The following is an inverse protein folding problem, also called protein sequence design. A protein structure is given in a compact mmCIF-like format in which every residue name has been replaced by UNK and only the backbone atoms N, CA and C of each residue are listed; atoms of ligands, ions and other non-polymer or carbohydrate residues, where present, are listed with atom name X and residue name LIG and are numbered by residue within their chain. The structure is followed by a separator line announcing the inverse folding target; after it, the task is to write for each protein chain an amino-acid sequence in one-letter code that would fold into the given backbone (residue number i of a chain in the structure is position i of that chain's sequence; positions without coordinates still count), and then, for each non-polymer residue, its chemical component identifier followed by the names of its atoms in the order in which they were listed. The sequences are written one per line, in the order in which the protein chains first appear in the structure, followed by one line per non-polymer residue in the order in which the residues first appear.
data_IF_176009764695
#
_entry.id   IF_176009764695
#
_cell.length_a   1.000
_cell.length_b   1.000
_cell.length_c   1.000
_cell.angle_alpha   90.00
_cell.angle_beta   90.00
_cell.angle_gamma   90.00
#
_symmetry.space_group_name_H-M   'P 1'
#
loop_
_entity.id
_entity.type
_entity.pdbx_description
1 polymer ?
#
# COMPACT_ATOMS: atom_id res chain seq x y z
N UNK A 1 -21.09 47.62 -64.43
CA UNK A 1 -21.67 46.26 -64.19
C UNK A 1 -21.88 45.92 -62.73
N UNK A 2 -23.30 45.57 -62.60
CA UNK A 2 -24.15 45.01 -61.32
C UNK A 2 -23.00 44.11 -60.13
N UNK A 3 -22.60 44.48 -59.61
CA UNK A 3 -21.74 43.26 -58.64
C UNK A 3 -22.56 42.53 -57.64
N UNK A 4 -23.68 42.78 -57.71
CA UNK A 4 -24.51 42.83 -56.23
C UNK A 4 -25.15 41.54 -56.74
N UNK A 5 -25.72 40.50 -56.22
CA UNK A 5 -26.11 39.11 -56.64
C UNK A 5 -27.77 39.08 -56.04
N UNK A 6 -28.42 40.24 -55.78
CA UNK A 6 -29.46 40.84 -54.73
C UNK A 6 -30.21 41.93 -55.79
N UNK A 7 -29.42 42.54 -56.42
CA UNK A 7 -30.15 43.55 -57.26
C UNK A 7 -30.42 42.80 -59.00
N UNK A 8 -29.71 41.57 -58.88
CA UNK A 8 -29.66 41.15 -59.96
C UNK A 8 -31.04 40.19 -60.18
N UNK A 9 -32.12 40.19 -61.28
CA UNK A 9 -33.48 39.21 -61.63
C UNK A 9 -33.11 37.91 -61.55
N UNK A 10 -33.52 37.04 -61.55
CA UNK A 10 -33.66 35.10 -61.78
C UNK A 10 -33.41 35.22 -63.06
N UNK A 11 -32.79 34.54 -64.00
CA UNK A 11 -33.22 34.04 -65.17
C UNK A 11 -33.59 32.53 -64.83
N UNK A 12 -34.75 32.45 -65.92
CA UNK A 12 -35.56 31.14 -65.55
C UNK A 12 -34.31 29.83 -66.29
N UNK A 13 -34.40 28.80 -65.76
CA UNK A 13 -33.60 27.56 -65.91
C UNK A 13 -31.97 27.98 -65.70
N UNK A 14 -31.59 28.72 -65.14
CA UNK A 14 -30.38 29.16 -64.75
C UNK A 14 -30.39 29.43 -63.28
N UNK A 15 -29.10 28.99 -62.74
CA UNK A 15 -28.62 29.06 -61.29
C UNK A 15 -28.27 30.78 -61.42
N UNK A 16 -28.81 31.18 -60.17
CA UNK A 16 -28.53 32.65 -59.64
C UNK A 16 -27.06 32.65 -59.82
N UNK A 17 -26.54 34.13 -60.60
CA UNK A 17 -25.94 34.74 -60.49
C UNK A 17 -25.01 35.26 -59.07
N UNK A 18 -23.89 34.59 -58.91
CA UNK A 18 -23.25 34.73 -57.42
C UNK A 18 -22.10 35.98 -57.81
N UNK A 19 -22.42 36.45 -59.09
CA UNK A 19 -21.25 37.90 -59.64
C UNK A 19 -20.09 38.06 -59.19
N UNK A 20 -19.01 36.93 -58.31
CA UNK A 20 -18.03 36.84 -58.01
C UNK A 20 -17.20 36.72 -59.27
N UNK A 21 -15.67 37.05 -59.19
CA UNK A 21 -14.76 37.12 -60.60
C UNK A 21 -14.56 35.91 -59.77
N UNK A 22 -14.56 34.89 -61.24
CA UNK A 22 -13.98 33.49 -61.12
C UNK A 22 -13.00 33.24 -61.39
N UNK A 23 -11.99 32.41 -60.92
CA UNK A 23 -10.56 31.93 -61.96
C UNK A 23 -11.21 31.43 -63.44
N UNK A 24 -10.33 31.80 -64.30
CA UNK A 24 -10.71 31.56 -65.70
C UNK A 24 -10.91 29.89 -65.67
N UNK A 25 -11.05 29.69 -67.18
CA UNK A 25 -11.63 28.19 -67.64
C UNK A 25 -10.69 27.16 -67.42
N UNK A 26 -9.41 27.49 -67.50
CA UNK A 26 -8.23 26.50 -66.95
C UNK A 26 -8.18 26.17 -65.36
N UNK A 27 -8.93 26.77 -64.54
CA UNK A 27 -8.63 26.90 -63.40
C UNK A 27 -9.57 25.84 -62.91
N UNK A 28 -9.31 23.69 -61.87
CA UNK A 28 -9.94 23.10 -61.78
C UNK A 28 -10.30 23.46 -60.23
N UNK A 29 -11.64 23.20 -60.07
CA UNK A 29 -12.28 23.40 -58.63
C UNK A 29 -11.95 22.43 -57.74
N UNK A 30 -11.45 22.34 -56.66
CA UNK A 30 -11.08 21.47 -55.89
C UNK A 30 -9.65 21.48 -55.35
N UNK A 31 -9.70 20.34 -54.06
CA UNK A 31 -8.14 19.89 -53.40
C UNK A 31 -7.65 18.88 -54.16
N UNK A 32 -6.77 19.38 -55.36
CA UNK A 32 -5.52 18.96 -55.74
C UNK A 32 -4.65 18.47 -55.14
N UNK A 33 -4.77 16.93 -54.79
CA UNK A 33 -3.22 16.06 -53.92
C UNK A 33 -2.22 16.10 -55.23
N UNK A 34 -1.38 17.11 -55.02
CA UNK A 34 -0.03 17.29 -55.34
C UNK A 34 0.95 15.79 -55.15
N UNK A 35 1.09 14.86 -55.75
CA UNK A 35 1.58 13.28 -55.28
C UNK A 35 3.29 13.65 -55.44
N UNK A 36 3.83 14.40 -54.72
CA UNK A 36 4.86 14.53 -54.94
C UNK A 36 6.10 12.90 -54.50
N UNK A 37 5.26 11.96 -54.34
CA UNK A 37 5.70 10.91 -53.07
C UNK A 37 6.50 9.99 -53.67
N UNK A 38 6.84 9.89 -55.41
CA UNK A 38 7.45 9.13 -56.12
C UNK A 38 7.25 7.56 -56.34
N UNK A 39 6.13 7.28 -55.47
CA UNK A 39 5.41 6.03 -55.55
C UNK A 39 6.31 5.01 -54.98
N UNK A 40 5.78 3.60 -55.13
CA UNK A 40 6.75 2.27 -54.37
C UNK A 40 7.81 2.56 -54.38
N UNK A 41 8.99 2.43 -55.43
CA UNK A 41 9.86 2.58 -55.32
C UNK A 41 11.13 3.56 -54.71
N UNK A 42 10.50 5.01 -54.46
CA UNK A 42 11.09 6.37 -53.83
C UNK A 42 11.07 5.45 -52.39
N UNK A 43 9.91 4.97 -51.81
CA UNK A 43 9.35 4.71 -50.56
C UNK A 43 10.18 3.26 -50.17
N UNK A 44 10.82 2.40 -50.92
CA UNK A 44 11.55 1.18 -50.72
C UNK A 44 12.88 1.60 -50.72
N UNK A 45 13.53 2.74 -52.03
CA UNK A 45 14.71 2.67 -52.12
C UNK A 45 15.43 3.86 -51.54
N UNK A 46 14.81 4.82 -51.10
CA UNK A 46 15.34 5.88 -49.93
C UNK A 46 15.09 5.98 -48.65
N UNK A 47 16.23 5.88 -47.60
CA UNK A 47 15.77 6.57 -46.46
C UNK A 47 15.22 7.57 -46.16
N UNK A 48 13.86 8.53 -46.11
CA UNK A 48 13.94 9.50 -45.68
C UNK A 48 14.42 10.00 -44.35
N UNK A 49 15.26 10.38 -44.07
CA UNK A 49 15.54 11.20 -43.10
C UNK A 49 15.07 11.99 -43.15
N UNK A 50 13.64 12.48 -42.11
CA UNK A 50 13.18 13.91 -42.51
C UNK A 50 14.01 14.56 -41.79
N UNK A 51 13.96 15.79 -42.58
CA UNK A 51 14.74 16.67 -42.43
C UNK A 51 13.89 17.68 -41.65
N UNK A 52 14.07 18.09 -40.75
CA UNK A 52 13.37 18.68 -39.52
C UNK A 52 12.53 20.02 -40.67
N UNK A 53 11.19 20.41 -40.49
CA UNK A 53 10.78 21.37 -41.66
C UNK A 53 11.18 22.63 -40.70
N UNK A 54 12.14 23.48 -41.40
CA UNK A 54 12.81 24.64 -41.27
C UNK A 54 11.45 25.59 -41.15
N UNK A 55 11.22 25.99 -40.11
CA UNK A 55 10.40 26.84 -39.81
C UNK A 55 9.58 27.30 -40.39
N UNK A 56 8.50 26.48 -40.69
CA UNK A 56 6.96 27.19 -40.86
C UNK A 56 6.99 28.30 -39.63
N UNK A 57 6.92 29.37 -40.37
CA UNK A 57 7.49 30.78 -39.03
C UNK A 57 5.50 30.56 -38.67
N UNK A 58 4.87 29.72 -37.98
CA UNK A 58 4.09 29.72 -36.94
C UNK A 58 3.59 31.19 -36.95
N UNK A 59 2.74 32.26 -37.05
CA UNK A 59 2.68 33.38 -36.77
C UNK A 59 2.42 33.65 -35.83
N UNK A 60 3.25 33.48 -34.42
CA UNK A 60 2.85 33.29 -33.40
C UNK A 60 2.23 34.64 -33.21
N UNK A 61 1.06 34.57 -32.04
CA UNK A 61 0.11 35.73 -31.59
C UNK A 61 0.95 36.39 -30.82
N UNK A 62 0.57 37.63 -31.29
CA UNK A 62 1.39 39.13 -30.66
C UNK A 62 0.72 38.88 -28.91
N UNK A 63 1.82 39.50 -28.41
CA UNK A 63 2.26 39.49 -27.30
C UNK A 63 1.94 41.07 -26.51
N UNK A 64 0.45 40.79 -26.56
CA UNK A 64 -0.11 42.55 -26.30
C UNK A 64 0.35 42.93 -24.74
N UNK A 65 0.62 42.05 -23.46
CA UNK A 65 0.73 42.48 -22.45
C UNK A 65 2.13 43.42 -22.46
N UNK A 66 3.13 42.67 -23.29
CA UNK A 66 4.84 43.06 -22.88
C UNK A 66 4.31 44.06 -24.13
N UNK A 67 4.08 44.51 -24.87
CA UNK A 67 3.82 45.46 -26.02
C UNK A 67 3.01 46.87 -25.20
N UNK A 68 2.27 46.49 -24.57
CA UNK A 68 1.40 47.83 -23.92
C UNK A 68 2.21 47.84 -22.69
N UNK A 69 3.20 47.24 -21.52
CA UNK A 69 3.53 47.87 -20.66
C UNK A 69 4.71 48.60 -21.02
N UNK A 70 5.68 48.56 -22.20
CA UNK A 70 6.52 48.60 -23.25
C UNK A 70 5.85 50.17 -23.84
N UNK A 71 4.88 50.51 -23.79
CA UNK A 71 4.48 51.78 -24.95
C UNK A 71 3.66 52.38 -23.68
N UNK A 72 3.43 52.13 -22.47
CA UNK A 72 3.37 52.76 -21.05
C UNK A 72 4.27 53.09 -20.88
N UNK A 73 5.67 52.24 -20.71
CA UNK A 73 7.01 52.96 -20.43
C UNK A 73 7.31 53.61 -21.40
N UNK A 74 6.98 54.18 -22.62
CA UNK A 74 8.03 55.09 -24.03
C UNK A 74 6.63 56.37 -23.64
N UNK A 75 5.94 56.48 -23.18
CA UNK A 75 4.61 57.55 -22.44
C UNK A 75 3.42 57.79 -23.72
N UNK A 76 3.40 56.88 -24.33
CA UNK A 76 2.03 56.51 -24.82
C UNK A 76 0.83 56.29 -24.35
N UNK A 77 -0.13 57.31 -24.72
CA UNK A 77 -1.69 57.28 -23.78
C UNK A 77 -2.53 57.38 -24.57
N UNK A 78 -2.25 57.52 -25.43
CA UNK A 78 -3.48 57.86 -26.59
C UNK A 78 -3.87 56.00 -27.62
N UNK A 79 -4.53 55.24 -27.71
CA UNK A 79 -4.90 54.14 -28.17
C UNK A 79 -4.15 54.32 -30.08
N UNK A 80 -4.47 55.92 -30.88
CA UNK A 80 -3.49 55.77 -31.74
C UNK A 80 -2.25 55.81 -32.11
N UNK A 81 -1.46 56.04 -30.78
CA UNK A 81 -0.16 56.01 -30.41
C UNK A 81 0.32 54.68 -29.95
N UNK A 82 -0.71 53.40 -29.43
CA UNK A 82 0.01 52.18 -29.01
C UNK A 82 -0.72 51.29 -30.54
N UNK A 83 -1.25 51.53 -31.41
CA UNK A 83 -1.41 51.29 -32.53
C UNK A 83 -0.01 51.48 -33.40
N UNK A 84 0.48 52.94 -34.01
CA UNK A 84 1.99 52.66 -33.81
C UNK A 84 3.11 52.28 -33.58
N UNK A 85 2.89 52.14 -32.28
CA UNK A 85 3.51 51.56 -31.22
C UNK A 85 3.89 49.96 -31.81
N UNK A 86 2.33 49.12 -31.62
CA UNK A 86 1.96 47.82 -32.31
C UNK A 86 2.82 47.73 -33.56
N UNK A 87 2.87 48.83 -34.68
CA UNK A 87 3.55 48.59 -35.68
C UNK A 87 4.82 48.49 -35.94
N UNK A 88 5.68 49.20 -34.87
CA UNK A 88 7.32 50.00 -34.69
C UNK A 88 7.78 48.19 -33.91
N UNK A 89 6.79 48.31 -33.34
CA UNK A 89 7.39 46.78 -32.14
C UNK A 89 6.50 45.74 -32.34
N UNK A 90 6.83 44.91 -33.16
CA UNK A 90 5.85 43.75 -33.16
C UNK A 90 7.05 42.60 -32.34
N UNK A 91 6.03 42.39 -30.97
CA UNK A 91 6.38 41.29 -29.87
C UNK A 91 5.68 40.32 -30.36
N UNK A 92 6.53 39.45 -30.75
CA UNK A 92 5.53 37.90 -30.46
C UNK A 92 5.68 36.81 -29.08
N UNK A 93 4.23 35.87 -29.06
CA UNK A 93 4.95 35.32 -27.97
C UNK A 93 5.56 34.03 -28.27
N UNK A 94 6.33 33.97 -27.44
CA UNK A 94 7.25 32.55 -27.47
C UNK A 94 6.82 31.39 -27.28
N UNK A 95 6.96 30.60 -28.22
CA UNK A 95 6.37 28.59 -28.10
C UNK A 95 6.84 28.52 -27.07
N UNK A 96 6.08 28.62 -26.00
CA UNK A 96 6.29 28.00 -24.38
C UNK A 96 5.84 26.59 -24.50
N UNK A 97 5.20 26.30 -25.45
CA UNK A 97 3.92 25.12 -25.96
C UNK A 97 5.30 23.65 -26.40
N UNK A 98 6.61 24.39 -26.66
CA UNK A 98 7.44 23.32 -27.52
C UNK A 98 8.90 23.32 -26.45
N UNK A 99 8.68 23.81 -25.18
CA UNK A 99 9.96 24.01 -24.18
C UNK A 99 10.17 22.96 -22.93
N UNK A 100 8.68 22.57 -22.83
CA UNK A 100 9.30 21.54 -21.78
C UNK A 100 9.44 20.22 -22.32
N UNK A 101 10.00 19.94 -23.02
CA UNK A 101 10.09 18.79 -23.52
C UNK A 101 11.76 19.46 -24.86
N UNK A 102 12.55 20.13 -23.98
CA UNK A 102 13.53 20.53 -24.74
C UNK A 102 14.24 19.26 -25.44
N UNK A 103 14.40 19.47 -26.99
CA UNK A 103 14.94 18.18 -28.06
C UNK A 103 16.22 17.17 -27.62
N UNK A 104 16.70 17.75 -26.32
CA UNK A 104 17.74 16.68 -25.77
C UNK A 104 17.18 15.98 -25.02
N UNK A 105 16.93 14.94 -24.99
CA UNK A 105 17.37 13.76 -23.28
C UNK A 105 18.06 14.77 -22.64
N UNK A 106 17.01 14.46 -21.21
CA UNK A 106 18.34 14.71 -20.15
C UNK A 106 19.25 14.50 -20.07
N UNK A 107 19.98 15.39 -19.30
CA UNK A 107 21.72 14.65 -19.51
C UNK A 107 21.63 13.52 -18.36
N UNK A 108 21.31 12.48 -18.68
CA UNK A 108 22.02 11.41 -17.49
C UNK A 108 23.27 11.48 -17.38
N UNK A 109 23.92 11.23 -16.06
CA UNK A 109 25.04 11.05 -15.52
C UNK A 109 25.54 9.52 -16.09
N UNK A 110 26.59 9.38 -16.94
CA UNK A 110 27.33 8.17 -17.60
C UNK A 110 27.17 7.17 -16.83
N UNK A 111 26.82 7.04 -15.33
CA UNK A 111 26.99 5.96 -14.28
C UNK A 111 25.43 5.45 -14.64
N UNK A 112 24.41 6.01 -14.87
CA UNK A 112 22.84 6.17 -14.31
C UNK A 112 22.66 4.60 -15.61
N UNK A 113 22.16 3.39 -15.17
CA UNK A 113 21.93 2.39 -15.72
C UNK A 113 20.37 2.42 -15.35
N UNK A 114 19.24 2.80 -16.75
CA UNK A 114 18.26 1.93 -17.20
C UNK A 114 17.84 0.59 -16.67
N UNK A 115 16.25 1.10 -16.20
CA UNK A 115 15.75 -0.15 -15.48
C UNK A 115 15.95 -0.87 -14.04
N UNK A 116 16.42 0.12 -13.14
CA UNK A 116 17.16 -0.25 -11.61
C UNK A 116 15.40 0.47 -11.60
N UNK A 117 14.51 0.33 -10.77
CA UNK A 117 13.09 0.44 -10.04
C UNK A 117 13.75 1.41 -9.06
N UNK A 118 13.67 2.67 -8.52
CA UNK A 118 14.58 3.61 -7.66
C UNK A 118 13.92 3.14 -6.48
N UNK A 119 14.88 2.90 -5.16
CA UNK A 119 14.61 2.29 -4.11
C UNK A 119 13.13 3.60 -3.49
N UNK A 120 12.23 2.97 -3.63
CA UNK A 120 11.20 4.04 -2.65
C UNK A 120 11.96 4.83 -1.81
N UNK A 121 11.72 6.01 -1.86
CA UNK A 121 12.09 6.96 -0.86
C UNK A 121 11.48 6.05 0.44
N UNK A 122 12.37 6.76 1.74
CA UNK A 122 11.42 6.78 3.06
C UNK A 122 10.31 7.09 2.93
N UNK A 123 9.30 6.27 3.43
CA UNK A 123 7.43 6.92 2.98
C UNK A 123 7.83 7.98 3.94
N UNK A 124 7.70 9.44 3.29
CA UNK A 124 7.48 10.72 4.13
C UNK A 124 6.65 10.80 5.17
N UNK A 125 5.58 10.36 4.69
CA UNK A 125 4.21 10.24 5.64
C UNK A 125 4.46 9.35 7.14
N UNK A 126 5.29 8.58 7.37
CA UNK A 126 5.54 7.86 8.38
C UNK A 126 5.99 8.05 9.05
N UNK A 127 7.01 9.04 8.33
CA UNK A 127 8.16 9.99 9.14
C UNK A 127 7.40 11.11 9.59
N UNK A 128 6.12 11.79 9.33
CA UNK A 128 5.69 13.03 9.88
C UNK A 128 4.31 12.20 11.10
N UNK A 129 3.85 11.06 10.46
CA UNK A 129 3.36 10.61 11.68
C UNK A 129 3.92 9.40 12.75
N UNK A 130 5.20 9.79 12.79
CA UNK A 130 5.64 9.18 13.97
C UNK A 130 5.82 7.84 14.25
N UNK A 131 5.90 7.14 13.01
CA UNK A 131 5.36 5.82 12.97
C UNK A 131 6.57 4.75 13.59
N UNK A 132 8.16 5.36 13.51
CA UNK A 132 8.70 4.17 13.58
C UNK A 132 9.04 5.07 15.49
N UNK A 133 8.72 6.20 15.95
CA UNK A 133 8.45 6.01 17.08
C UNK A 133 7.69 5.38 17.94
N UNK A 134 6.29 4.82 17.24
CA UNK A 134 5.80 4.28 17.92
C UNK A 134 6.16 2.76 17.83
N UNK A 135 6.65 2.17 16.73
CA UNK A 135 7.01 0.48 16.42
C UNK A 135 8.09 0.64 17.60
N UNK A 136 8.86 1.83 17.74
CA UNK A 136 10.17 1.72 18.64
C UNK A 136 9.49 1.79 20.41
N UNK A 137 8.18 2.64 20.36
CA UNK A 137 7.48 2.32 22.33
C UNK A 137 7.05 0.87 22.18
N UNK A 138 6.81 0.33 20.78
CA UNK A 138 5.97 -1.16 21.19
C UNK A 138 7.17 -2.34 21.51
N UNK A 139 7.79 -1.97 20.87
CA UNK A 139 8.81 -2.84 21.38
C UNK A 139 9.90 -2.55 22.52
N UNK A 140 9.65 -1.76 22.97
CA UNK A 140 10.06 -1.41 23.87
C UNK A 140 9.25 -1.91 25.38
N UNK A 141 7.72 -1.83 25.03
CA UNK A 141 6.49 -2.43 25.99
C UNK A 141 6.57 -3.83 25.90
N UNK A 142 7.12 -4.33 24.87
CA UNK A 142 7.78 -5.68 24.53
C UNK A 142 8.39 -6.17 25.34
N UNK A 143 9.52 -5.79 25.27
CA UNK A 143 10.73 -6.24 26.18
C UNK A 143 10.56 -5.73 27.88
N UNK A 144 10.00 -4.98 28.01
CA UNK A 144 9.49 -4.47 29.42
C UNK A 144 8.76 -5.90 30.04
N UNK A 145 7.62 -6.10 28.73
CA UNK A 145 6.70 -7.17 29.28
C UNK A 145 7.64 -8.52 29.58
N UNK A 146 8.27 -8.78 28.56
CA UNK A 146 9.22 -9.52 28.76
C UNK A 146 10.11 -10.01 29.90
N UNK A 147 10.17 -9.09 29.89
CA UNK A 147 11.36 -8.35 31.26
C UNK A 147 10.87 -9.17 32.77
N UNK A 148 9.40 -8.42 32.92
CA UNK A 148 8.51 -8.61 33.89
C UNK A 148 8.19 -10.32 34.25
N UNK A 149 7.93 -10.75 33.20
CA UNK A 149 7.90 -12.15 33.26
C UNK A 149 8.68 -13.15 33.50
N UNK A 150 9.93 -12.92 32.94
CA UNK A 150 11.36 -13.58 33.65
C UNK A 150 11.07 -13.54 34.60
N UNK A 151 11.21 -11.93 35.41
CA UNK A 151 11.07 -11.50 36.95
C UNK A 151 10.62 -12.37 37.79
N UNK A 152 8.93 -12.12 36.83
CA UNK A 152 7.89 -13.12 37.83
C UNK A 152 8.29 -14.63 37.51
N UNK A 153 8.53 -15.45 37.01
CA UNK A 153 8.82 -16.31 36.64
C UNK A 153 10.26 -17.00 38.04
N UNK A 154 11.31 -15.98 38.05
CA UNK A 154 11.90 -16.23 39.20
C UNK A 154 11.82 -16.06 40.86
N UNK A 155 10.72 -15.07 40.80
CA UNK A 155 10.37 -14.50 42.05
C UNK A 155 9.06 -15.47 42.19
N UNK A 156 8.54 -16.71 41.46
CA UNK A 156 7.39 -17.63 42.13
C UNK A 156 8.60 -18.24 43.17
N UNK A 157 8.34 -18.52 44.27
CA UNK A 157 9.07 -19.17 45.66
C UNK A 157 8.35 -20.74 45.11
N UNK A 158 10.10 -20.80 45.05
CA UNK A 158 9.63 -22.58 44.49
C UNK A 158 9.26 -22.95 45.66
N UNK A 159 7.87 -23.94 45.67
CA UNK A 159 7.13 -25.07 46.33
C UNK A 159 9.00 -26.19 47.26
N UNK A 160 8.65 -25.65 48.34
CA UNK A 160 9.35 -26.82 49.01
C UNK A 160 8.82 -27.95 49.19
N UNK A 161 8.88 -29.07 49.10
CA UNK A 161 9.35 -30.62 49.14
C UNK A 161 7.92 -30.89 49.93
N UNK A 162 7.81 -30.20 51.42
CA UNK A 162 7.00 -29.97 52.30
C UNK A 162 5.89 -28.98 51.85
N UNK A 163 6.03 -28.41 51.15
CA UNK A 163 4.37 -27.72 50.92
C UNK A 163 3.53 -28.63 49.86
N UNK A 164 4.56 -29.08 48.93
CA UNK A 164 4.17 -29.53 48.10
C UNK A 164 3.10 -30.87 48.04
N UNK A 165 4.14 -31.75 49.40
CA UNK A 165 3.16 -33.00 50.28
C UNK A 165 2.45 -32.67 50.96
N UNK A 166 1.82 -31.41 51.77
CA UNK A 166 1.00 -31.02 52.05
C UNK A 166 -0.44 -30.63 50.78
N UNK A 167 -0.36 -30.09 50.02
CA UNK A 167 -1.23 -30.13 48.82
C UNK A 167 -1.23 -31.37 48.08
N UNK A 168 -0.68 -31.88 48.18
CA UNK A 168 -0.84 -33.25 47.43
C UNK A 168 -0.35 -34.29 49.12
N UNK A 169 -1.51 -34.74 49.51
CA UNK A 169 -1.16 -35.95 50.95
C UNK A 169 -0.64 -36.77 49.54
N UNK A 170 -0.19 -38.15 49.95
CA UNK A 170 0.47 -39.11 49.30
C UNK A 170 -0.58 -39.88 50.27
N UNK A 171 -1.26 -40.99 48.81
CA UNK A 171 -1.83 -42.22 49.34
C UNK A 171 -1.53 -42.76 50.53
N UNK A 172 -2.34 -42.95 51.68
CA UNK A 172 -1.90 -44.13 52.61
C UNK A 172 -1.46 -45.21 51.85
N UNK A 173 -0.57 -46.06 51.86
CA UNK A 173 0.16 -47.00 51.56
C UNK A 173 -0.92 -48.10 52.34
N UNK A 174 -1.71 -48.94 52.44
CA UNK A 174 -1.93 -49.79 53.23
C UNK A 174 -0.75 -50.93 53.07
N UNK A 175 -0.42 -50.75 54.69
CA UNK A 175 0.54 -51.37 55.42
C UNK A 175 0.32 -52.81 55.02
N UNK A 176 1.03 -53.19 54.14
CA UNK A 176 0.97 -54.58 54.07
C UNK A 176 2.11 -54.78 54.69
N UNK A 177 1.57 -55.46 55.87
CA UNK A 177 2.25 -56.87 56.64
C UNK A 177 2.81 -57.65 56.03
N UNK A 178 4.40 -58.06 56.36
CA UNK A 178 5.15 -59.05 55.27
C UNK A 178 4.30 -60.10 55.38
N UNK A 179 4.03 -60.80 54.78
CA UNK A 179 3.98 -62.18 54.43
C UNK A 179 4.70 -62.98 53.29
N UNK A 180 4.47 -64.51 53.62
CA UNK A 180 5.33 -65.41 52.24
C UNK A 180 4.51 -65.32 50.74
N UNK A 181 4.28 -65.33 50.00
CA UNK A 181 3.82 -65.18 48.41
C UNK A 181 3.38 -66.61 47.89
N UNK A 182 3.91 -67.86 49.33
CA UNK A 182 3.22 -69.09 48.96
C UNK A 182 2.06 -69.37 49.83
N UNK A 183 1.89 -68.51 50.90
CA UNK A 183 0.74 -68.40 51.16
C UNK A 183 -0.38 -68.10 50.88
N UNK A 184 -0.48 -67.18 50.27
CA UNK A 184 -1.32 -66.47 49.42
C UNK A 184 -2.01 -67.49 48.32
N UNK A 185 -1.69 -68.06 48.35
CA UNK A 185 -2.35 -69.43 47.11
C UNK A 185 -3.00 -70.42 48.64
N UNK A 186 -2.95 -70.53 49.34
CA UNK A 186 -3.25 -71.66 50.26
C UNK A 186 -4.18 -70.77 51.49
N UNK A 187 -5.49 -71.29 51.41
CA UNK A 187 -6.45 -70.68 51.82
C UNK A 187 -6.22 -71.71 53.75
N UNK A 188 -6.91 -70.69 54.82
CA UNK A 188 -6.33 -71.17 56.11
C UNK A 188 -7.16 -72.55 56.58
N UNK A 189 -6.12 -73.81 56.87
CA UNK A 189 -6.65 -74.84 57.29
C UNK A 189 -7.23 -75.36 58.48
N UNK A 190 -7.49 -73.96 59.02
CA UNK A 190 -7.85 -73.93 60.60
C UNK A 190 -8.96 -73.02 60.61
N UNK A 191 -10.23 -73.03 61.05
CA UNK A 191 -11.67 -72.39 61.34
C UNK A 191 -11.33 -72.13 62.49
N UNK A 192 -11.06 -71.13 63.14
CA UNK A 192 -11.00 -70.91 64.88
C UNK A 192 -12.36 -70.28 64.97
N UNK A 193 -13.29 -70.09 64.08
CA UNK A 193 -14.71 -69.30 64.28
C UNK A 193 -15.71 -70.79 64.54
N UNK A 194 -16.79 -70.35 65.32
CA UNK A 194 -17.70 -71.34 65.39
C UNK A 194 -18.33 -71.44 64.35
N UNK A 195 -18.67 -70.35 63.63
CA UNK A 195 -19.95 -70.39 62.41
C UNK A 195 -19.18 -69.20 61.34
N UNK A 196 -19.91 -69.56 60.36
CA UNK A 196 -19.23 -68.34 58.87
C UNK A 196 -19.65 -67.40 59.09
N UNK A 197 -21.06 -66.89 59.95
CA UNK A 197 -21.45 -65.47 60.38
C UNK A 197 -20.61 -64.90 61.51
N UNK A 198 -20.21 -65.63 62.92
CA UNK A 198 -19.32 -65.09 63.38
C UNK A 198 -18.05 -64.56 62.81
N UNK A 199 -17.64 -65.45 61.71
CA UNK A 199 -16.21 -64.83 61.08
C UNK A 199 -16.52 -63.38 60.47
N UNK A 200 -17.44 -63.26 59.64
CA UNK A 200 -17.64 -62.48 58.69
C UNK A 200 -18.20 -61.05 59.75
N UNK A 201 -18.29 -61.15 60.52
CA UNK A 201 -19.41 -60.48 62.19
C UNK A 201 -17.71 -59.97 62.42
N UNK A 202 -16.60 -60.80 62.68
CA UNK A 202 -15.64 -60.50 63.75
C UNK A 202 -14.96 -59.38 62.53
N UNK A 203 -14.81 -59.82 61.40
CA UNK A 203 -13.84 -58.95 60.52
C UNK A 203 -14.19 -57.81 60.33
N UNK A 204 -15.70 -57.17 60.13
CA UNK A 204 -16.06 -56.28 59.88
C UNK A 204 -16.49 -55.44 61.10
N UNK A 205 -16.42 -56.25 62.26
CA UNK A 205 -16.24 -55.39 63.36
C UNK A 205 -14.40 -54.66 63.60
N UNK A 206 -13.72 -55.54 62.90
CA UNK A 206 -11.96 -55.35 63.28
C UNK A 206 -11.58 -54.49 62.18
N UNK A 207 -12.51 -54.24 61.16
CA UNK A 207 -12.52 -53.18 59.94
C UNK A 207 -12.85 -51.55 60.43
N UNK A 208 -14.58 -51.43 61.07
CA UNK A 208 -14.64 -50.81 61.66
C UNK A 208 -14.01 -49.95 63.12
N UNK A 209 -13.06 -51.19 63.60
CA UNK A 209 -12.14 -50.41 64.27
C UNK A 209 -10.81 -50.00 64.11
N UNK A 210 -10.58 -49.98 62.67
CA UNK A 210 -9.31 -49.54 62.26
C UNK A 210 -9.36 -48.15 62.44
N UNK A 211 -10.16 -47.22 62.13
CA UNK A 211 -9.72 -45.77 62.80
C UNK A 211 -9.81 -45.22 63.83
N UNK A 212 -10.44 -46.09 64.92
CA UNK A 212 -10.25 -45.53 66.30
C UNK A 212 -9.15 -45.91 66.59
N UNK A 213 -8.15 -47.18 66.12
CA UNK A 213 -6.67 -48.08 66.75
C UNK A 213 -6.01 -47.19 65.93
N UNK A 214 -5.73 -46.63 64.74
CA UNK A 214 -4.76 -45.42 64.26
C UNK A 214 -4.91 -44.36 64.77
N UNK A 215 -4.35 -43.63 65.50
CA UNK A 215 -4.45 -42.58 66.04
C UNK A 215 -5.00 -41.36 65.63
N UNK A 216 -5.47 -40.12 66.14
CA UNK A 216 -5.78 -39.27 65.60
C UNK A 216 -5.37 -38.31 64.20
N UNK A 217 -5.92 -38.81 62.90
CA UNK A 217 -5.40 -38.03 61.69
C UNK A 217 -5.25 -36.99 62.15
N UNK A 218 -4.14 -35.74 62.30
CA UNK A 218 -4.59 -34.50 62.16
C UNK A 218 -5.54 -33.45 60.99
N UNK A 219 -6.62 -33.12 61.79
CA UNK A 219 -7.44 -32.15 61.59
C UNK A 219 -6.41 -31.25 61.03
N UNK A 220 -6.87 -30.34 59.85
CA UNK A 220 -6.41 -29.85 58.67
C UNK A 220 -6.96 -28.44 60.03
N UNK A 221 -5.86 -27.38 60.26
CA UNK A 221 -6.27 -26.06 60.48
C UNK A 221 -6.77 -25.22 59.56
N UNK A 222 -7.93 -25.04 59.12
CA UNK A 222 -8.37 -24.08 58.41
C UNK A 222 -7.66 -22.40 58.64
N UNK A 223 -6.77 -22.13 57.26
CA UNK A 223 -6.08 -20.80 57.28
C UNK A 223 -7.36 -19.53 57.10
N UNK A 224 -7.49 -18.55 58.08
CA UNK A 224 -8.14 -17.87 57.69
C UNK A 224 -8.07 -16.81 56.61
N UNK A 225 -8.26 -16.59 55.97
CA UNK A 225 -8.25 -15.15 54.65
C UNK A 225 -6.93 -14.18 54.37
#
# INVERSE_FOLDING_TARGET
MLRNPRILKAELGKPQRNCYTLPGFDFAYGLYIERTDGGVPEAIGHWNTIKPRTGLTRNMPRDFITMNRGALKAGYTTAREFNLYYKAKDIRRKDDEYSRFRRSPPKVPADMTYGMPARPSTPFFDVFQHKYKELWMEQQRALTAALRVEKKKKDKLRETRTTILRKQPVPVKEESFWHLPHLEKVGPHLSTFPDRDAREKAFSAAHREVPARRGPLPQDIQAVS
#
